data_IF_498150547070
#
_entry.id   IF_498150547070
#
_cell.length_a   1.000
_cell.length_b   1.000
_cell.length_c   1.000
_cell.angle_alpha   90.00
_cell.angle_beta   90.00
_cell.angle_gamma   90.00
#
_symmetry.space_group_name_H-M   'P 1'
#
loop_
_entity.id
_entity.type
_entity.pdbx_description
1 polymer ?
#
# COMPACT_ATOMS: atom_id res chain seq x y z
N UNK A 1 4.38 -3.86 8.69
CA UNK A 1 4.59 -2.35 7.78
C UNK A 1 3.50 -2.13 8.07
N UNK A 2 2.95 -0.23 8.23
CA UNK A 2 1.74 0.25 8.38
C UNK A 2 1.87 1.53 7.52
N UNK A 3 1.48 1.96 6.53
CA UNK A 3 1.43 3.35 6.03
C UNK A 3 0.02 3.68 6.04
N UNK A 4 0.05 5.26 6.72
CA UNK A 4 -1.28 5.81 7.22
C UNK A 4 -1.20 6.86 6.12
N UNK A 5 -2.07 6.69 4.68
CA UNK A 5 -2.15 7.76 3.64
C UNK A 5 -3.26 8.61 4.01
N UNK A 6 -2.79 9.68 3.56
CA UNK A 6 -4.03 10.94 3.29
C UNK A 6 -4.22 11.51 2.23
N UNK A 7 -5.80 11.82 1.99
CA UNK A 7 -5.44 12.23 0.76
C UNK A 7 -5.46 13.96 0.54
N UNK A 8 -5.17 13.94 -0.92
CA UNK A 8 -4.64 15.98 -1.03
C UNK A 8 -6.20 16.29 -1.84
N UNK A 9 -6.27 17.83 -1.21
CA UNK A 9 -7.79 17.69 -1.69
C UNK A 9 -8.77 17.37 -2.39
N UNK A 10 -9.04 16.32 -1.41
CA UNK A 10 -10.80 15.51 -1.12
C UNK A 10 -10.40 14.90 -2.52
N UNK A 11 -9.00 14.38 -3.22
CA UNK A 11 -9.14 13.13 -4.88
C UNK A 11 -9.50 11.92 -3.78
N UNK A 12 -10.83 11.74 -3.43
CA UNK A 12 -10.57 10.12 -2.96
C UNK A 12 -10.57 9.17 -3.45
N UNK A 13 -11.71 9.52 -4.56
CA UNK A 13 -11.68 8.52 -6.02
C UNK A 13 -11.06 8.30 -6.69
N UNK A 14 -10.16 9.10 -7.25
CA UNK A 14 -8.47 8.98 -7.58
C UNK A 14 -7.45 8.34 -6.70
N UNK A 15 -7.68 8.61 -5.32
CA UNK A 15 -6.82 7.59 -4.14
C UNK A 15 -7.82 6.20 -4.23
N UNK A 16 -8.88 6.06 -4.00
CA UNK A 16 -9.15 4.47 -3.91
C UNK A 16 -8.93 3.70 -5.36
N UNK A 17 -9.07 4.33 -6.04
CA UNK A 17 -8.38 3.52 -7.63
C UNK A 17 -7.50 3.41 -7.97
N UNK A 18 -6.62 4.49 -7.56
CA UNK A 18 -5.15 3.83 -7.41
C UNK A 18 -4.77 2.98 -6.77
N UNK A 19 -5.04 2.93 -5.56
CA UNK A 19 -5.04 1.63 -4.73
C UNK A 19 -5.44 0.67 -5.08
N UNK A 20 -6.77 0.18 -5.57
CA UNK A 20 -7.05 -1.06 -5.93
C UNK A 20 -6.71 -1.37 -7.77
N UNK A 21 -6.27 -0.58 -8.52
CA UNK A 21 -5.79 -0.90 -9.47
C UNK A 21 -4.01 -0.74 -9.82
N UNK A 22 -3.52 -0.82 -8.72
CA UNK A 22 -1.91 -0.41 -8.68
C UNK A 22 -1.65 -1.77 -7.38
N UNK A 23 -1.88 -0.98 -6.23
CA UNK A 23 -1.14 -1.29 -4.94
C UNK A 23 -1.69 -2.69 -4.74
N UNK A 24 -3.14 -3.11 -4.59
CA UNK A 24 -3.63 -4.05 -4.79
C UNK A 24 -2.91 -5.40 -5.66
N UNK A 25 -2.78 -5.46 -6.86
CA UNK A 25 -2.00 -6.03 -7.62
C UNK A 25 -0.68 -6.20 -7.53
N UNK A 26 0.30 -5.36 -7.38
CA UNK A 26 1.49 -5.39 -6.29
C UNK A 26 1.74 -6.49 -5.36
N UNK A 27 0.68 -6.19 -4.63
CA UNK A 27 0.74 -7.35 -3.30
C UNK A 27 -0.23 -8.68 -3.65
N UNK A 28 -0.77 -8.63 -4.62
CA UNK A 28 -1.30 -10.30 -4.79
C UNK A 28 -0.55 -10.43 -5.41
N UNK A 29 0.80 -10.26 -6.42
CA UNK A 29 1.81 -10.69 -7.14
C UNK A 29 2.78 -11.13 -5.61
N UNK A 30 3.32 -9.84 -4.88
CA UNK A 30 3.84 -10.24 -3.76
C UNK A 30 3.59 -11.37 -2.99
N UNK A 31 2.06 -11.58 -2.46
CA UNK A 31 1.80 -12.65 -2.03
C UNK A 31 2.01 -14.31 -2.38
N UNK A 32 1.88 -14.58 -4.00
CA UNK A 32 2.05 -14.88 -4.93
C UNK A 32 3.15 -15.92 -4.56
N UNK A 33 4.52 -15.10 -4.67
CA UNK A 33 6.02 -15.28 -5.04
C UNK A 33 6.75 -15.38 -3.31
N UNK A 34 5.28 -15.39 -2.35
CA UNK A 34 6.10 -15.50 -0.90
C UNK A 34 7.00 -14.41 -0.32
N UNK A 35 6.87 -12.97 -1.13
CA UNK A 35 7.43 -11.67 -0.08
C UNK A 35 6.71 -11.44 0.86
N UNK A 36 5.72 -11.82 0.65
CA UNK A 36 4.64 -11.16 1.91
C UNK A 36 4.22 -12.66 2.40
N UNK A 37 3.23 -12.05 3.74
CA UNK A 37 3.19 -13.07 4.23
C UNK A 37 0.71 -13.02 3.91
N UNK A 38 0.85 -11.48 4.46
CA UNK A 38 -0.45 -10.98 3.97
C UNK A 38 -0.77 -9.68 3.71
N UNK A 39 -1.57 -8.98 3.26
CA UNK A 39 -1.75 -7.36 3.35
C UNK A 39 -3.18 -7.05 3.65
N UNK A 40 -3.43 -5.82 3.85
CA UNK A 40 -4.87 -5.35 4.10
C UNK A 40 -4.70 -3.70 4.08
N UNK A 41 -5.95 -3.46 3.57
CA UNK A 41 -5.99 -1.51 3.21
C UNK A 41 -7.10 -1.62 3.33
N UNK A 42 -7.02 -0.64 4.29
CA UNK A 42 -8.57 -0.68 5.89
C UNK A 42 -9.14 1.20 5.19
N UNK A 43 -10.09 1.57 5.07
CA UNK A 43 -10.30 2.44 4.77
C UNK A 43 -10.89 3.43 5.52
N UNK A 44 -10.23 4.51 6.55
CA UNK A 44 -10.64 5.40 7.52
C UNK A 44 -12.09 6.06 7.58
N UNK A 45 -12.85 6.15 8.47
CA UNK A 45 -14.42 7.57 8.74
C UNK A 45 -13.24 8.69 9.31
N UNK A 46 -13.69 9.35 8.60
CA UNK A 46 -13.20 10.81 8.71
C UNK A 46 -13.53 11.31 10.33
N UNK A 47 -12.32 11.36 11.30
CA UNK A 47 -12.26 11.73 12.80
C UNK A 47 -11.58 12.60 13.38
N UNK A 48 -12.03 13.58 13.98
CA UNK A 48 -11.23 14.84 14.37
C UNK A 48 -9.85 14.73 15.12
N UNK A 49 -9.41 13.67 15.05
CA UNK A 49 -8.17 13.18 15.92
C UNK A 49 -6.59 12.86 14.84
N UNK A 50 -7.45 11.70 13.84
CA UNK A 50 -6.58 11.16 13.21
C UNK A 50 -6.23 11.23 11.94
N UNK A 51 -5.67 12.52 11.02
CA UNK A 51 -5.70 12.93 9.72
C UNK A 51 -5.29 12.25 8.69
N UNK A 52 -5.39 10.97 8.62
CA UNK A 52 -5.77 10.14 7.37
C UNK A 52 -6.89 9.12 6.97
N UNK A 53 -7.05 8.92 5.74
CA UNK A 53 -8.20 8.27 5.21
C UNK A 53 -7.98 6.99 4.62
N UNK A 54 -6.48 6.23 5.12
CA UNK A 54 -6.29 5.18 4.40
C UNK A 54 -5.11 4.26 5.37
N UNK A 55 -5.27 3.14 6.27
CA UNK A 55 -4.39 2.09 6.25
C UNK A 55 -3.77 1.18 5.70
N UNK A 56 -2.84 0.91 5.07
CA UNK A 56 -2.26 0.04 4.22
C UNK A 56 -1.32 -0.68 5.35
N UNK A 57 -1.42 -2.39 5.37
CA UNK A 57 -0.54 -3.39 6.03
C UNK A 57 0.16 -4.18 5.22
N UNK A 58 1.08 -4.02 5.48
CA UNK A 58 2.03 -5.31 4.86
C UNK A 58 2.65 -6.00 5.99
N UNK A 59 2.32 -7.40 5.81
CA UNK A 59 2.52 -8.35 7.14
C UNK A 59 4.12 -9.14 6.18
N UNK A 60 5.40 -9.40 6.77
CA UNK A 60 6.23 -9.95 6.61
C UNK A 60 6.33 -11.66 7.21
N UNK A 61 6.25 -12.43 7.19
CA UNK A 61 6.69 -13.72 7.73
C UNK A 61 8.02 -13.77 8.79
N UNK A 62 9.22 -12.74 8.50
CA UNK A 62 9.79 -12.61 8.89
C UNK A 62 10.91 -11.06 9.13
N UNK A 63 11.84 -10.73 9.25
CA UNK A 63 12.57 -9.63 8.87
C UNK A 63 13.49 -9.56 8.03
N UNK A 64 13.80 -10.66 7.11
CA UNK A 64 14.47 -10.84 6.09
C UNK A 64 13.33 -10.92 5.03
N UNK A 65 12.25 -11.11 5.01
CA UNK A 65 11.94 -10.57 4.10
C UNK A 65 11.56 -9.01 3.79
N UNK A 66 11.11 -8.48 5.09
CA UNK A 66 11.22 -7.12 5.09
C UNK A 66 12.19 -6.54 4.55
N UNK A 67 13.30 -6.86 4.81
CA UNK A 67 14.79 -5.98 4.74
C UNK A 67 14.86 -6.47 2.73
N UNK A 68 14.17 -7.55 2.31
CA UNK A 68 14.68 -7.35 0.84
C UNK A 68 13.15 -7.03 0.49
N UNK A 69 12.08 -6.35 1.46
CA UNK A 69 10.92 -5.81 0.82
C UNK A 69 10.56 -5.30 -0.43
N UNK A 70 12.22 -3.59 -0.73
CA UNK A 70 11.94 -2.65 -1.50
C UNK A 70 12.12 -3.16 -2.92
N UNK A 71 13.14 -3.90 -2.66
CA UNK A 71 13.92 -4.65 -3.70
C UNK A 71 13.15 -5.73 -4.90
N UNK A 72 12.60 -6.08 -4.20
CA UNK A 72 11.42 -6.90 -4.45
C UNK A 72 10.39 -6.36 -4.83
N UNK A 73 9.69 -5.55 -4.29
CA UNK A 73 8.56 -4.47 -4.95
C UNK A 73 9.30 -3.89 -5.94
N UNK A 74 10.75 -3.34 -6.48
CA UNK A 74 10.80 -2.50 -7.37
C UNK A 74 11.11 -3.67 -8.44
N UNK A 75 10.85 -4.41 -8.43
CA UNK A 75 11.03 -6.08 -9.25
C UNK A 75 9.84 -5.75 -9.82
N UNK A 76 8.67 -6.30 -9.07
CA UNK A 76 7.04 -5.91 -9.22
C UNK A 76 6.78 -4.98 -10.12
N UNK A 77 7.07 -3.34 -9.73
CA UNK A 77 6.50 -2.50 -10.09
C UNK A 77 7.41 -2.79 -11.26
N UNK A 78 8.21 -2.67 -11.92
CA UNK A 78 8.65 -2.62 -13.15
C UNK A 78 8.49 -3.74 -14.13
N UNK A 79 8.07 -4.74 -13.81
CA UNK A 79 7.41 -6.01 -14.08
C UNK A 79 6.04 -6.09 -14.50
N UNK A 80 5.49 -5.18 -13.90
CA UNK A 80 4.05 -4.79 -14.29
C UNK A 80 3.63 -3.43 -14.98
N UNK A 81 4.31 -2.56 -14.82
CA UNK A 81 4.41 -1.56 -15.57
C UNK A 81 4.84 -1.94 -17.14
N UNK A 82 5.21 -2.70 -17.07
CA UNK A 82 6.23 -3.04 -18.37
C UNK A 82 5.02 -3.90 -19.17
N UNK A 83 4.39 -4.79 -18.48
CA UNK A 83 2.86 -5.38 -19.18
C UNK A 83 1.79 -4.55 -19.35
N UNK A 84 1.58 -3.54 -18.56
CA UNK A 84 0.48 -2.26 -18.61
C UNK A 84 0.70 -1.12 -18.93
N UNK A 85 1.72 -0.79 -19.09
CA UNK A 85 2.20 0.49 -20.13
C UNK A 85 2.33 1.48 -18.92
N UNK A 86 2.39 1.23 -17.50
CA UNK A 86 2.79 2.17 -16.62
C UNK A 86 1.95 2.33 -15.58
N UNK A 87 1.30 2.97 -14.42
CA UNK A 87 0.59 3.22 -13.60
C UNK A 87 -0.71 3.46 -13.93
N UNK A 88 -1.65 3.17 -13.18
CA UNK A 88 -2.84 3.18 -14.04
C UNK A 88 -3.83 4.47 -12.98
N UNK A 89 -4.43 5.47 -13.53
CA UNK A 89 -5.10 6.59 -12.79
C UNK A 89 -6.07 6.88 -13.39
N UNK A 90 -7.02 7.14 -12.53
CA UNK A 90 -8.15 7.96 -12.90
C UNK A 90 -8.55 8.75 -14.08
N UNK A 91 -7.83 10.10 -13.41
CA UNK A 91 -7.47 11.54 -14.59
C UNK A 91 -5.94 11.49 -14.20
N UNK A 92 -5.56 12.61 -14.39
CA UNK A 92 -3.94 13.12 -14.93
C UNK A 92 -2.90 13.63 -13.98
N UNK A 93 -3.63 12.93 -12.68
CA UNK A 93 -2.65 13.39 -11.29
C UNK A 93 -2.08 12.80 -11.11
N UNK A 94 -0.92 12.67 -10.79
CA UNK A 94 0.29 12.03 -10.25
C UNK A 94 -0.08 11.65 -8.99
N UNK A 95 0.81 10.84 -8.42
CA UNK A 95 0.66 10.21 -6.76
C UNK A 95 0.77 11.37 -5.96
N UNK A 96 1.85 11.86 -6.37
CA UNK A 96 1.89 13.36 -5.24
C UNK A 96 1.10 14.36 -5.09
N UNK A 97 0.30 14.58 -6.08
CA UNK A 97 -0.97 15.36 -5.91
C UNK A 97 -2.11 14.84 -5.43
N UNK A 98 -2.72 13.76 -5.52
CA UNK A 98 -3.90 13.47 -4.69
C UNK A 98 -3.55 12.10 -3.03
N UNK A 99 -1.96 11.95 -2.99
CA UNK A 99 -1.58 11.45 -1.68
C UNK A 99 -0.74 12.07 -0.99
N UNK A 100 -0.87 11.40 0.00
CA UNK A 100 0.43 11.67 0.93
C UNK A 100 0.92 10.77 2.15
N UNK A 101 1.40 10.27 2.52
CA UNK A 101 1.85 9.62 3.48
C UNK A 101 2.15 10.12 4.81
N UNK A 102 1.55 10.00 5.54
CA UNK A 102 1.90 11.03 6.92
C UNK A 102 2.23 10.44 7.93
N UNK A 103 2.09 8.88 8.26
CA UNK A 103 3.23 8.18 8.59
C UNK A 103 3.58 6.60 8.34
N UNK A 104 4.74 6.28 8.30
CA UNK A 104 5.50 5.14 8.09
C UNK A 104 5.45 4.44 9.49
N UNK A 105 5.38 2.78 9.46
CA UNK A 105 5.57 2.49 11.09
C UNK A 105 5.74 1.11 10.83
N UNK A 106 7.15 0.60 11.50
CA UNK A 106 7.16 -1.00 11.06
C UNK A 106 6.79 -1.61 12.80
N UNK A 107 6.20 -2.89 12.74
CA UNK A 107 5.67 -3.26 14.15
C UNK A 107 6.17 -4.10 14.07
N UNK A 108 6.15 -5.11 15.36
CA UNK A 108 5.93 -6.23 15.38
C UNK A 108 4.61 -6.87 16.72
N UNK A 109 4.03 -7.63 16.28
CA UNK A 109 3.20 -8.41 16.79
C UNK A 109 3.40 -9.28 18.12
N UNK A 110 2.82 -8.09 19.40
CA UNK A 110 3.66 -8.76 20.55
C UNK A 110 2.31 -10.25 21.19
N UNK A 111 1.01 -9.85 20.46
CA UNK A 111 0.20 -10.58 21.10
C UNK A 111 -0.84 -10.70 19.72
N UNK A 112 -1.32 -12.00 19.21
CA UNK A 112 -2.58 -12.00 17.98
C UNK A 112 -3.44 -12.56 18.47
N UNK A 113 -4.80 -12.82 18.27
CA UNK A 113 -6.42 -13.99 18.19
C UNK A 113 -5.90 -14.50 16.97
N UNK A 114 -5.60 -13.76 15.77
CA UNK A 114 -5.42 -14.15 14.36
C UNK A 114 -4.64 -15.19 14.75
N UNK A 115 -5.00 -16.98 14.34
CA UNK A 115 -4.12 -18.25 14.08
C UNK A 115 -3.30 -17.82 12.99
#
# INVERSE_FOLDING_TARGET
MFDFIKTVDNNKEELIYYYENNWKILRDIAKERDFIESYELLITEADSVADFDIILITRYKNEKQYQQGEERFQQIIKERNKEYGGVRLLNELKPGEFRKNVFHKITRTKFSSLK
#
